data_IF_872812629735
#
_entry.id   IF_872812629735
#
_cell.length_a   1.000
_cell.length_b   1.000
_cell.length_c   1.000
_cell.angle_alpha   90.00
_cell.angle_beta   90.00
_cell.angle_gamma   90.00
#
_symmetry.space_group_name_H-M   'P 1'
#
loop_
_entity.id
_entity.type
_entity.pdbx_description
1 polymer ?
#
# COMPACT_ATOMS: atom_id res chain seq x y z
N UNK A 1 20.55 22.01 4.85
CA UNK A 1 19.52 21.96 5.46
C UNK A 1 18.13 21.27 4.83
N UNK A 2 17.50 20.24 5.49
CA UNK A 2 16.90 19.20 5.32
C UNK A 2 15.31 19.85 4.46
N UNK A 3 14.71 20.06 3.35
CA UNK A 3 13.23 20.67 3.18
C UNK A 3 12.73 20.35 4.09
N UNK A 4 11.50 21.11 4.51
CA UNK A 4 10.83 20.85 5.71
C UNK A 4 9.60 19.98 5.58
N UNK A 5 9.81 18.88 5.87
CA UNK A 5 9.04 17.54 5.37
C UNK A 5 9.92 16.21 5.42
N UNK A 6 11.26 16.64 4.57
CA UNK A 6 11.99 15.27 4.76
C UNK A 6 12.08 14.69 5.93
N UNK A 7 12.22 15.17 7.01
CA UNK A 7 12.65 14.57 8.12
C UNK A 7 11.22 13.50 8.92
N UNK A 8 10.42 13.77 8.04
CA UNK A 8 9.12 13.03 8.65
C UNK A 8 9.32 11.68 8.07
N UNK A 9 9.17 10.97 7.32
CA UNK A 9 10.10 9.30 6.49
C UNK A 9 11.61 8.82 7.32
N UNK A 10 12.11 10.54 7.70
CA UNK A 10 13.59 9.97 7.80
C UNK A 10 13.60 10.15 8.98
N UNK A 11 12.66 10.24 9.95
CA UNK A 11 12.36 10.71 11.23
C UNK A 11 11.90 9.09 11.39
N UNK A 12 10.88 8.76 11.30
CA UNK A 12 10.84 7.15 11.05
C UNK A 12 11.88 6.30 11.24
N UNK A 13 12.52 6.38 10.26
CA UNK A 13 13.98 5.93 9.94
C UNK A 13 15.62 5.66 11.34
N UNK A 14 15.36 6.98 11.66
CA UNK A 14 16.27 7.54 12.82
C UNK A 14 15.86 7.45 14.06
N UNK A 15 14.38 7.44 13.95
CA UNK A 15 13.96 7.87 15.70
C UNK A 15 13.63 7.01 16.61
N UNK A 16 13.88 5.86 16.39
CA UNK A 16 13.93 4.07 16.90
C UNK A 16 12.19 3.65 17.37
N UNK A 17 12.32 2.95 18.11
CA UNK A 17 10.96 2.00 18.40
C UNK A 17 10.08 3.27 18.63
N UNK A 18 10.23 4.10 19.28
CA UNK A 18 9.25 4.91 20.20
C UNK A 18 8.37 5.51 18.84
N UNK A 19 9.15 5.97 17.60
CA UNK A 19 8.05 6.64 16.76
C UNK A 19 7.16 5.83 16.07
N UNK A 20 7.91 4.51 15.66
CA UNK A 20 7.20 3.63 15.20
C UNK A 20 6.21 2.50 16.06
N UNK A 21 6.38 2.63 17.13
CA UNK A 21 5.16 2.22 18.71
C UNK A 21 3.96 3.28 18.30
N UNK A 22 4.59 4.37 18.31
CA UNK A 22 3.59 5.72 17.61
C UNK A 22 2.67 5.52 16.39
N UNK A 23 3.21 5.56 15.63
CA UNK A 23 2.84 5.14 14.34
C UNK A 23 1.94 4.06 14.59
N UNK A 24 2.14 2.59 15.36
CA UNK A 24 1.12 1.71 15.34
C UNK A 24 -0.26 2.33 16.31
N UNK A 25 0.43 2.96 16.99
CA UNK A 25 -0.75 3.85 18.24
C UNK A 25 -1.90 4.07 17.38
N UNK A 26 -1.55 4.97 16.23
CA UNK A 26 -2.49 5.92 15.87
C UNK A 26 -3.15 5.41 14.72
N UNK A 27 -2.49 4.05 14.27
CA UNK A 27 -3.09 3.48 13.18
C UNK A 27 -3.92 2.70 14.07
N UNK A 28 -3.63 1.92 15.30
CA UNK A 28 -4.53 0.64 16.25
C UNK A 28 -6.10 1.76 16.36
N UNK A 29 -5.79 3.55 17.13
CA UNK A 29 -6.67 4.43 16.86
C UNK A 29 -7.50 4.70 16.19
N UNK A 30 -6.82 4.85 14.54
CA UNK A 30 -7.50 5.10 13.38
C UNK A 30 -8.48 3.85 13.19
N UNK A 31 -8.07 2.76 13.35
CA UNK A 31 -8.63 1.51 12.74
C UNK A 31 -10.03 1.41 14.41
N UNK A 32 -9.92 1.56 15.52
CA UNK A 32 -10.94 1.97 16.37
C UNK A 32 -12.33 3.01 15.79
N UNK A 33 -11.45 4.32 15.49
CA UNK A 33 -12.48 5.48 15.18
C UNK A 33 -13.33 5.19 13.76
N UNK A 34 -12.52 4.68 12.89
CA UNK A 34 -13.16 4.56 11.64
C UNK A 34 -14.12 3.35 11.57
N UNK A 35 -14.61 2.60 12.92
CA UNK A 35 -15.23 1.70 13.56
C UNK A 35 -16.29 2.55 13.78
N UNK A 36 -16.54 3.55 14.81
CA UNK A 36 -16.96 4.69 15.34
C UNK A 36 -17.94 5.18 14.32
N UNK A 37 -17.07 5.76 13.14
CA UNK A 37 -17.47 6.14 11.78
C UNK A 37 -18.76 5.02 11.07
N UNK A 38 -18.62 3.89 10.93
CA UNK A 38 -18.87 2.67 10.43
C UNK A 38 -20.18 2.06 10.77
N UNK A 39 -21.32 3.24 11.72
CA UNK A 39 -22.54 3.01 12.33
C UNK A 39 -23.36 3.11 10.76
N UNK A 40 -22.84 3.51 10.14
CA UNK A 40 -23.05 3.23 8.23
C UNK A 40 -23.03 2.35 7.12
N UNK A 41 -22.03 1.45 7.32
CA UNK A 41 -21.95 0.49 6.24
C UNK A 41 -21.18 -0.97 7.01
N UNK A 42 -21.08 -1.64 7.24
CA UNK A 42 -20.47 -3.07 8.22
C UNK A 42 -19.78 -3.32 6.91
N UNK A 43 -18.12 -3.58 7.42
CA UNK A 43 -16.87 -4.37 6.88
C UNK A 43 -15.99 -4.29 7.27
N UNK A 44 -14.94 -4.92 7.34
CA UNK A 44 -13.35 -4.68 8.02
C UNK A 44 -12.99 -3.47 7.57
N UNK A 45 -13.26 -3.58 6.21
CA UNK A 45 -12.53 -2.08 5.83
C UNK A 45 -12.21 -0.56 6.15
N UNK A 46 -12.99 -0.16 7.13
CA UNK A 46 -13.66 1.13 7.30
C UNK A 46 -12.71 1.97 7.64
N UNK A 47 -11.99 0.54 8.77
CA UNK A 47 -10.88 1.54 9.59
C UNK A 47 -9.47 1.59 8.62
N UNK A 48 -9.14 1.00 7.75
CA UNK A 48 -8.54 1.79 6.72
C UNK A 48 -8.76 2.84 5.75
N UNK A 49 -10.38 2.72 5.28
CA UNK A 49 -10.40 3.81 4.48
C UNK A 49 -10.64 5.08 5.55
N UNK A 50 -10.49 5.32 6.27
CA UNK A 50 -9.98 6.40 7.28
C UNK A 50 -8.36 6.50 7.98
N UNK A 51 -7.80 5.60 7.56
CA UNK A 51 -6.50 5.50 7.95
C UNK A 51 -5.69 5.63 6.82
N UNK A 52 -5.74 5.11 5.96
CA UNK A 52 -4.97 5.63 4.66
C UNK A 52 -4.71 6.77 4.01
N UNK A 53 -5.99 7.53 3.70
CA UNK A 53 -5.58 8.77 3.33
C UNK A 53 -5.27 9.63 4.52
N UNK A 54 -5.29 9.37 5.51
CA UNK A 54 -4.76 10.15 6.61
C UNK A 54 -3.44 10.07 6.77
N UNK A 55 -2.87 8.78 6.53
CA UNK A 55 -1.29 8.49 5.93
C UNK A 55 -0.90 9.28 4.89
N UNK A 56 -1.47 9.26 3.83
CA UNK A 56 -1.54 9.75 2.33
C UNK A 56 -0.92 11.02 2.49
N UNK A 57 -2.09 12.17 3.17
CA UNK A 57 -1.99 13.02 3.37
C UNK A 57 -0.74 13.21 4.47
N UNK A 58 -0.55 12.80 5.15
CA UNK A 58 0.43 13.29 6.38
C UNK A 58 1.84 12.74 5.95
N UNK A 59 1.96 12.48 4.39
CA UNK A 59 2.83 11.91 3.89
C UNK A 59 3.07 13.01 2.90
N UNK A 60 2.05 13.15 2.05
CA UNK A 60 2.06 14.91 0.75
C UNK A 60 3.44 15.35 1.12
N UNK A 61 3.74 16.07 2.34
CA UNK A 61 4.82 17.35 2.61
C UNK A 61 5.92 16.53 2.35
N UNK A 62 6.36 15.20 2.36
CA UNK A 62 7.36 14.55 3.13
C UNK A 62 8.32 14.34 1.65
N UNK A 63 9.09 15.03 1.13
CA UNK A 63 10.53 14.56 0.18
C UNK A 63 9.59 14.14 -1.11
N UNK A 64 10.44 13.57 -2.04
CA UNK A 64 10.74 12.85 -2.83
C UNK A 64 11.66 11.51 -2.58
N UNK A 65 11.60 10.19 -3.90
CA UNK A 65 12.68 9.20 -3.55
C UNK A 65 14.08 10.09 -4.16
N UNK A 66 14.08 11.21 -5.07
CA UNK A 66 15.37 11.32 -5.08
C UNK A 66 16.20 12.07 -4.02
N UNK A 67 15.17 12.89 -3.06
CA UNK A 67 15.55 13.61 -2.20
C UNK A 67 16.37 12.37 -0.91
N UNK A 68 15.32 11.27 -1.04
CA UNK A 68 16.05 10.81 -0.19
C UNK A 68 17.11 9.84 -0.81
N UNK A 69 17.53 9.52 -1.95
CA UNK A 69 18.44 8.83 -2.41
C UNK A 69 19.61 9.86 -2.30
N UNK A 70 19.77 10.90 -2.14
CA UNK A 70 20.52 11.96 -2.12
C UNK A 70 21.19 12.45 -0.79
N UNK A 71 20.24 12.10 0.65
CA UNK A 71 20.36 11.50 1.65
C UNK A 71 20.73 10.10 2.47
N UNK A 72 20.46 9.51 1.51
CA UNK A 72 21.66 7.84 1.39
C UNK A 72 22.88 7.79 0.86
N UNK A 73 23.04 8.85 0.11
CA UNK A 73 23.96 8.84 -0.50
C UNK A 73 24.94 10.53 -0.85
N UNK A 74 25.39 10.66 0.05
CA UNK A 74 25.80 12.13 0.45
C UNK A 74 26.84 12.52 -0.09
N UNK A 75 27.66 11.25 -0.46
CA UNK A 75 29.22 11.21 -1.41
C UNK A 75 28.76 10.84 -2.44
N UNK A 76 29.68 11.34 -3.47
CA UNK A 76 29.53 10.55 -4.76
C UNK A 76 30.52 9.54 -5.01
N UNK A 77 30.36 8.58 -5.45
CA UNK A 77 30.68 7.29 -5.63
C UNK A 77 29.77 6.74 -6.67
N UNK A 78 30.43 4.94 -6.65
CA UNK A 78 29.50 3.97 -8.17
C UNK A 78 28.48 3.81 -7.39
N UNK A 79 27.39 3.21 -8.44
CA UNK A 79 26.00 3.03 -7.86
C UNK A 79 25.83 2.16 -6.74
N UNK A 80 25.27 2.13 -5.55
CA UNK A 80 25.44 1.35 -4.47
C UNK A 80 23.45 1.17 -4.45
N UNK A 81 23.61 -0.23 -4.29
CA UNK A 81 22.12 -1.06 -4.30
C UNK A 81 21.90 -0.49 -2.98
N UNK A 82 22.74 -0.71 -1.77
CA UNK A 82 22.48 -0.53 -0.37
C UNK A 82 21.61 0.73 0.29
N UNK A 83 21.49 1.30 -0.63
CA UNK A 83 20.08 2.90 -0.11
C UNK A 83 18.94 1.69 -0.44
N UNK A 84 18.70 1.16 -1.65
CA UNK A 84 17.43 0.38 -1.88
C UNK A 84 16.83 -0.53 -0.19
N UNK A 85 18.36 -0.95 0.06
CA UNK A 85 18.03 -2.27 1.11
C UNK A 85 17.65 -1.54 2.21
N UNK A 86 18.06 -0.44 2.45
CA UNK A 86 17.02 0.20 3.54
C UNK A 86 15.54 0.59 3.85
N UNK A 87 15.10 0.29 2.57
CA UNK A 87 13.76 0.69 2.41
C UNK A 87 13.08 -0.56 2.41
N UNK A 88 13.55 -1.65 2.55
CA UNK A 88 13.11 -3.09 3.21
C UNK A 88 12.40 -3.11 4.53
N UNK A 89 12.65 -2.91 5.57
CA UNK A 89 12.51 -2.55 6.96
C UNK A 89 10.54 -1.19 6.69
N UNK A 90 11.16 -0.67 6.39
CA UNK A 90 9.62 0.26 6.13
C UNK A 90 8.59 -0.50 5.30
N UNK A 91 8.92 -1.27 4.60
CA UNK A 91 7.65 -2.08 4.06
C UNK A 91 7.09 -2.74 4.93
N UNK A 92 8.27 -3.57 6.30
CA UNK A 92 7.79 -4.48 6.78
C UNK A 92 7.24 -3.48 8.09
N UNK A 93 7.75 -2.93 8.15
CA UNK A 93 6.62 -1.91 9.09
C UNK A 93 5.34 -1.40 8.54
N UNK A 94 5.55 -1.06 7.51
CA UNK A 94 4.30 -0.44 7.03
C UNK A 94 2.83 -1.71 6.81
N UNK A 95 3.28 -2.86 6.57
CA UNK A 95 2.77 -4.03 6.59
C UNK A 95 2.26 -4.50 8.30
N UNK A 96 3.24 -4.35 9.09
CA UNK A 96 2.64 -4.56 10.59
C UNK A 96 1.67 -3.47 10.88
N UNK A 97 1.78 -2.07 10.29
CA UNK A 97 0.39 -1.60 10.54
C UNK A 97 -0.70 -1.82 9.71
N UNK A 98 -0.80 -1.72 8.69
CA UNK A 98 -1.94 -2.37 7.83
C UNK A 98 -2.48 -3.52 8.50
N UNK A 99 -1.64 -4.64 9.10
CA UNK A 99 -1.76 -5.73 9.74
C UNK A 99 -2.87 -5.59 11.40
N UNK A 100 -2.24 -4.77 12.03
CA UNK A 100 -2.85 -4.23 13.48
C UNK A 100 -4.17 -3.54 12.94
N UNK A 101 -4.04 -2.47 12.59
CA UNK A 101 -5.19 -1.52 11.93
C UNK A 101 -6.42 -2.74 11.57
N UNK A 102 -5.83 -3.53 10.71
CA UNK A 102 -7.22 -5.10 10.47
C UNK A 102 -7.44 -5.39 11.34
N UNK A 103 -6.56 -6.49 12.43
CA UNK A 103 -6.80 -7.01 13.86
C UNK A 103 -7.98 -6.48 14.82
N UNK A 104 -7.28 -4.90 14.98
CA UNK A 104 -7.82 -3.82 15.83
C UNK A 104 -9.63 -3.77 15.36
N UNK A 105 -9.64 -3.87 13.94
CA UNK A 105 -10.93 -3.55 13.76
C UNK A 105 -11.90 -5.39 14.32
N UNK A 106 -10.98 -5.72 13.51
CA UNK A 106 -11.94 -7.16 14.15
C UNK A 106 -12.50 -7.75 15.75
N UNK A 107 -10.91 -7.54 16.29
CA UNK A 107 -11.27 -7.83 18.04
C UNK A 107 -12.28 -6.83 18.34
N UNK A 108 -12.36 -5.43 18.08
CA UNK A 108 -13.16 -4.38 18.23
C UNK A 108 -14.69 -4.94 18.14
N UNK A 109 -15.06 -5.31 16.49
CA UNK A 109 -16.08 -5.81 16.08
C UNK A 109 -16.89 -7.22 17.06
N UNK A 110 -15.79 -8.24 17.42
CA UNK A 110 -15.76 -9.02 18.21
C UNK A 110 -16.90 -8.94 19.47
N UNK A 111 -16.11 -8.00 20.44
CA UNK A 111 -16.72 -7.30 21.40
C UNK A 111 -18.06 -7.05 21.60
N UNK A 112 -18.88 -6.31 20.81
CA UNK A 112 -19.76 -5.60 20.15
C UNK A 112 -21.03 -6.27 20.45
N UNK A 113 -20.71 -7.50 19.93
CA UNK A 113 -21.81 -8.68 18.79
C UNK A 113 -22.24 -9.74 20.08
N UNK A 114 -22.57 -9.17 21.53
CA UNK A 114 -22.73 -10.17 22.67
C UNK A 114 -24.13 -10.42 22.28
N UNK A 115 -24.64 -9.74 21.15
CA UNK A 115 -26.54 -9.70 21.55
C UNK A 115 -27.39 -9.50 20.39
N UNK A 116 -27.16 -10.29 19.52
CA UNK A 116 -27.95 -10.47 18.18
C UNK A 116 -27.71 -11.77 17.64
N UNK A 117 -28.84 -12.71 17.80
CA UNK A 117 -29.03 -14.04 16.73
C UNK A 117 -28.56 -14.78 15.61
N UNK A 118 -27.85 -16.50 16.70
CA UNK A 118 -27.02 -17.04 15.87
C UNK A 118 -27.21 -17.35 14.34
N UNK A 119 -28.05 -16.66 13.42
CA UNK A 119 -27.92 -17.21 12.05
C UNK A 119 -27.21 -16.38 11.15
N UNK A 120 -26.22 -15.78 11.49
CA UNK A 120 -24.93 -15.11 10.76
C UNK A 120 -23.84 -15.31 11.02
N UNK A 121 -23.27 -16.23 11.98
CA UNK A 121 -22.25 -16.34 12.25
C UNK A 121 -21.83 -17.95 11.29
N UNK A 122 -22.85 -18.92 11.22
CA UNK A 122 -22.64 -19.89 10.49
C UNK A 122 -22.56 -19.16 8.77
N UNK A 123 -23.01 -18.52 8.01
CA UNK A 123 -22.96 -18.44 6.60
C UNK A 123 -21.23 -17.42 6.39
N UNK A 124 -21.11 -17.00 7.60
CA UNK A 124 -19.62 -16.32 7.24
C UNK A 124 -18.28 -16.91 7.55
N UNK A 125 -18.56 -18.05 7.89
CA UNK A 125 -17.28 -19.41 7.88
C UNK A 125 -17.56 -20.92 6.71
N UNK A 126 -18.73 -20.06 6.27
CA UNK A 126 -18.71 -21.09 5.02
C UNK A 126 -18.14 -20.38 3.88
N UNK A 127 -17.70 -19.30 3.98
CA UNK A 127 -16.64 -18.79 3.43
C UNK A 127 -14.91 -19.24 3.66
N UNK A 128 -14.56 -19.83 4.44
CA UNK A 128 -13.54 -20.48 5.32
C UNK A 128 -13.60 -21.47 4.25
N UNK A 129 -14.06 -22.13 3.74
CA UNK A 129 -13.89 -23.30 2.76
C UNK A 129 -13.72 -23.21 1.40
N UNK A 130 -13.46 -21.70 0.88
CA UNK A 130 -12.87 -22.00 -0.32
C UNK A 130 -11.52 -22.13 -0.41
N UNK A 131 -10.98 -22.61 -1.27
CA UNK A 131 -9.52 -23.31 -1.79
C UNK A 131 -8.60 -21.89 -1.49
N UNK A 132 -7.37 -21.75 -0.96
CA UNK A 132 -6.58 -20.77 -0.26
C UNK A 132 -6.03 -20.66 -1.81
N UNK A 133 -5.83 -21.43 -2.75
CA UNK A 133 -4.92 -20.95 -3.99
C UNK A 133 -5.53 -20.00 -4.95
N UNK A 134 -7.35 -19.77 -5.25
CA UNK A 134 -7.97 -18.74 -5.72
C UNK A 134 -7.03 -17.41 -5.14
N UNK A 135 -7.14 -17.16 -4.33
CA UNK A 135 -6.73 -15.97 -3.40
C UNK A 135 -5.37 -15.60 -3.61
N UNK A 136 -4.32 -16.60 -3.43
CA UNK A 136 -2.85 -16.32 -3.79
C UNK A 136 -2.73 -15.79 -5.21
N UNK A 137 -3.60 -16.61 -6.17
CA UNK A 137 -3.33 -16.19 -7.79
C UNK A 137 -3.99 -14.55 -7.60
N UNK A 138 -4.94 -14.47 -7.11
CA UNK A 138 -5.95 -13.24 -7.10
C UNK A 138 -4.60 -11.85 -6.56
N UNK A 139 -4.10 -12.55 -5.39
CA UNK A 139 -2.93 -11.52 -4.88
C UNK A 139 -1.59 -11.16 -6.23
N UNK A 140 -1.24 -12.01 -6.08
CA UNK A 140 -0.21 -12.24 -7.45
C UNK A 140 -0.26 -11.65 -8.65
N UNK A 141 -1.69 -11.16 -9.52
CA UNK A 141 -1.81 -10.76 -10.06
C UNK A 141 -2.29 -9.48 -9.89
N UNK A 142 -2.72 -9.33 -8.95
CA UNK A 142 -2.56 -7.84 -8.61
C UNK A 142 -1.29 -6.91 -8.48
N UNK A 143 -0.77 -7.88 -7.58
CA UNK A 143 0.55 -7.11 -7.64
C UNK A 143 1.36 -7.01 -8.98
N UNK A 144 1.02 -7.80 -9.82
CA UNK A 144 1.64 -8.25 -11.12
C UNK A 144 1.27 -7.33 -12.22
N UNK A 145 -0.03 -7.09 -12.02
CA UNK A 145 -0.57 -5.95 -13.17
C UNK A 145 -0.56 -4.98 -12.47
N UNK A 146 -0.59 -4.08 -10.84
CA UNK A 146 -0.16 -3.17 -10.51
C UNK A 146 1.22 -2.79 -10.82
N UNK A 147 2.42 -3.84 -10.79
CA UNK A 147 3.66 -3.18 -10.90
C UNK A 147 3.48 -2.73 -12.29
N UNK A 148 3.73 -3.72 -13.09
CA UNK A 148 3.47 -3.35 -14.76
C UNK A 148 2.97 -2.10 -14.98
N UNK A 149 1.31 -1.74 -14.77
CA UNK A 149 1.03 -0.47 -14.76
C UNK A 149 1.93 0.68 -14.13
N UNK A 150 2.14 0.77 -12.64
CA UNK A 150 3.24 1.69 -12.41
C UNK A 150 4.74 2.31 -13.23
N UNK A 151 5.13 1.02 -13.40
CA UNK A 151 6.10 0.74 -14.35
C UNK A 151 6.12 1.75 -15.58
N UNK A 152 4.65 1.21 -16.54
CA UNK A 152 4.24 2.00 -17.75
C UNK A 152 4.16 3.00 -17.19
N UNK A 153 3.10 3.77 -16.43
CA UNK A 153 2.73 5.29 -16.37
C UNK A 153 3.28 6.28 -15.70
N UNK A 154 4.59 5.46 -14.42
CA UNK A 154 5.38 6.56 -14.35
C UNK A 154 6.51 6.50 -15.56
N UNK A 155 6.63 6.30 -16.51
CA UNK A 155 7.40 6.73 -17.85
C UNK A 155 8.27 6.44 -17.74
N UNK A 156 9.43 6.78 -18.80
CA UNK A 156 10.48 6.59 -19.07
C UNK A 156 11.55 7.32 -17.82
N UNK A 157 12.37 6.90 -17.22
CA UNK A 157 13.07 7.48 -16.01
C UNK A 157 13.14 9.05 -16.66
N UNK A 158 12.76 10.32 -16.17
CA UNK A 158 13.17 11.39 -16.32
C UNK A 158 14.33 11.94 -15.32
N UNK A 159 14.92 12.69 -15.55
CA UNK A 159 16.15 13.68 -14.40
C UNK A 159 15.14 14.42 -13.35
N UNK A 160 14.43 14.16 -13.30
CA UNK A 160 13.52 14.75 -11.79
C UNK A 160 12.08 13.82 -11.71
N UNK A 161 11.73 12.81 -10.44
CA UNK A 161 10.94 12.60 -9.91
C UNK A 161 9.64 13.59 -9.72
N UNK A 162 8.39 13.65 -10.36
CA UNK A 162 7.67 14.62 -10.33
C UNK A 162 6.45 13.63 -10.01
N UNK A 163 6.10 14.17 -8.17
CA UNK A 163 4.82 13.76 -7.39
C UNK A 163 3.82 13.61 -7.84
N UNK A 164 3.02 14.45 -8.49
CA UNK A 164 2.05 14.21 -9.39
C UNK A 164 1.74 12.87 -10.34
N UNK A 165 2.68 12.83 -10.88
CA UNK A 165 2.80 11.74 -12.09
C UNK A 165 2.66 10.32 -11.04
N UNK A 166 3.46 10.05 -9.69
CA UNK A 166 4.02 9.14 -9.14
C UNK A 166 2.88 8.90 -8.34
N UNK A 167 1.68 9.79 -7.83
CA UNK A 167 0.68 9.54 -7.34
C UNK A 167 -0.46 9.26 -8.37
N UNK A 168 -0.65 9.26 -9.39
CA UNK A 168 -1.41 9.46 -10.31
C UNK A 168 -1.00 7.50 -10.82
N UNK A 169 0.19 7.55 -11.14
CA UNK A 169 0.37 5.62 -11.80
C UNK A 169 -0.01 5.01 -10.71
N UNK A 170 0.60 5.71 -9.08
CA UNK A 170 0.07 4.36 -8.02
C UNK A 170 -1.17 4.30 -8.30
N UNK A 171 -2.05 5.38 -7.85
CA UNK A 171 -3.48 5.34 -8.04
C UNK A 171 -4.18 4.34 -9.08
N UNK A 172 -4.22 4.60 -10.28
CA UNK A 172 -4.30 4.02 -12.04
C UNK A 172 -4.08 3.07 -11.60
N UNK A 173 -2.77 2.43 -11.34
CA UNK A 173 -1.83 0.92 -11.41
C UNK A 173 -2.32 0.14 -10.41
N UNK A 174 -2.80 0.38 -9.05
CA UNK A 174 -3.36 -0.58 -8.00
C UNK A 174 -5.20 -0.64 -8.50
N UNK A 175 -5.71 0.73 -8.29
CA UNK A 175 -6.87 0.57 -9.30
C UNK A 175 -7.20 -0.36 -10.23
N UNK A 176 -6.58 -0.12 -11.74
CA UNK A 176 -6.61 -0.75 -12.63
C UNK A 176 -6.07 -1.96 -12.71
N UNK A 177 -5.37 -2.29 -11.73
CA UNK A 177 -4.48 -3.75 -11.22
C UNK A 177 -5.53 -4.53 -10.83
N UNK A 178 -6.16 -4.21 -9.80
CA UNK A 178 -6.93 -4.68 -8.86
C UNK A 178 -8.13 -5.09 -9.23
N UNK A 179 -8.86 -4.36 -10.33
CA UNK A 179 -9.61 -4.55 -10.94
C UNK A 179 -9.51 -5.54 -12.20
N UNK A 180 -8.73 -5.67 -12.82
CA UNK A 180 -8.24 -6.65 -13.83
C UNK A 180 -8.01 -8.12 -13.22
N UNK A 181 -7.33 -7.88 -11.76
CA UNK A 181 -7.17 -9.02 -11.39
C UNK A 181 -8.39 -9.56 -10.54
N UNK A 182 -8.87 -8.72 -10.07
CA UNK A 182 -11.33 -9.05 -9.82
C UNK A 182 -11.89 -9.86 -10.80
N UNK A 183 -11.52 -9.34 -12.02
CA UNK A 183 -12.59 -10.16 -13.12
C UNK A 183 -12.07 -11.05 -13.31
N UNK A 184 -10.46 -11.64 -13.79
CA UNK A 184 -9.70 -13.02 -14.03
C UNK A 184 -10.02 -13.72 -13.09
N UNK A 185 -9.98 -13.54 -11.87
CA UNK A 185 -10.13 -14.24 -10.44
C UNK A 185 -11.38 -14.71 -10.10
N UNK A 186 -12.80 -14.17 -10.01
CA UNK A 186 -13.49 -14.09 -9.60
C UNK A 186 -13.35 -13.66 -7.80
N UNK A 187 -12.24 -13.85 -7.62
CA UNK A 187 -12.18 -14.18 -6.03
C UNK A 187 -13.43 -12.49 -5.31
N UNK A 188 -13.91 -12.49 -4.50
CA UNK A 188 -14.56 -11.67 -3.75
C UNK A 188 -14.13 -11.10 -2.87
N UNK A 189 -13.18 -12.14 -2.32
CA UNK A 189 -12.26 -11.70 -0.39
C UNK A 189 -11.75 -10.10 -0.75
N UNK A 190 -12.01 -8.98 -0.33
CA UNK A 190 -11.08 -7.89 -0.60
C UNK A 190 -9.60 -8.16 0.17
N UNK A 191 -9.65 -9.23 1.73
CA UNK A 191 -8.35 -9.08 1.97
C UNK A 191 -7.27 -9.77 1.13
N UNK A 192 -7.49 -10.11 0.01
CA UNK A 192 -6.53 -11.01 -1.10
C UNK A 192 -5.70 -9.99 -1.77
N UNK A 193 -6.59 -8.50 -1.79
CA UNK A 193 -5.88 -7.65 -2.38
C UNK A 193 -5.02 -6.64 -1.90
N UNK A 194 -5.06 -6.64 -0.72
CA UNK A 194 -4.65 -5.73 0.29
C UNK A 194 -2.92 -5.67 0.29
N UNK A 195 -2.39 -6.60 0.67
CA UNK A 195 -1.08 -6.94 0.59
C UNK A 195 -0.29 -6.47 -1.12
N UNK A 196 -1.00 -6.11 -1.99
CA UNK A 196 -0.13 -6.04 -3.18
C UNK A 196 0.79 -4.71 -3.43
N UNK A 197 0.05 -3.60 -2.63
CA UNK A 197 1.66 -2.40 -2.33
C UNK A 197 2.98 -2.91 -1.87
N UNK A 198 2.41 -3.82 -1.13
CA UNK A 198 3.62 -4.20 -0.36
C UNK A 198 4.33 -5.08 -0.90
N UNK A 199 3.94 -6.12 -1.94
CA UNK A 199 5.15 -7.17 -2.31
C UNK A 199 5.05 -6.08 -3.73
N UNK A 200 4.91 -5.02 -5.04
CA UNK A 200 5.34 -4.65 -5.78
C UNK A 200 6.30 -3.35 -4.91
N UNK A 201 6.34 -2.76 -3.52
CA UNK A 201 7.24 -2.29 -3.28
C UNK A 201 8.64 -3.19 -2.81
N UNK A 202 8.21 -4.27 -2.20
CA UNK A 202 9.65 -5.05 -2.01
C UNK A 202 10.00 -5.56 -2.81
N UNK A 203 9.40 -5.94 -3.89
CA UNK A 203 9.90 -6.32 -5.46
C UNK A 203 10.70 -5.43 -5.81
N UNK A 204 9.92 -4.05 -6.38
CA UNK A 204 10.78 -3.16 -7.12
C UNK A 204 11.89 -2.88 -6.08
N UNK A 205 11.89 -2.70 -4.73
CA UNK A 205 13.19 -2.54 -3.80
C UNK A 205 14.16 -3.70 -4.42
N UNK A 206 14.01 -4.85 -3.91
CA UNK A 206 15.25 -6.09 -4.39
C UNK A 206 15.54 -6.07 -5.83
N UNK A 207 14.80 -5.34 -7.22
CA UNK A 207 14.93 -5.56 -8.30
C UNK A 207 15.98 -4.38 -8.23
N UNK A 208 15.50 -2.98 -7.89
CA UNK A 208 16.64 -1.54 -7.37
C UNK A 208 18.17 -1.94 -6.90
N UNK A 209 17.92 -3.11 -5.86
CA UNK A 209 18.81 -3.25 -5.34
C UNK A 209 19.88 -4.34 -5.91
N UNK A 210 19.23 -5.12 -7.03
CA UNK A 210 20.09 -5.94 -8.09
C UNK A 210 20.66 -4.61 -8.94
N UNK A 211 19.65 -4.36 -9.31
CA UNK A 211 20.14 -3.19 -10.86
C UNK A 211 20.24 -1.91 -10.00
N UNK A 212 21.05 -1.05 -9.20
CA UNK A 212 21.09 0.27 -8.99
C UNK A 212 21.45 1.08 -9.79
N UNK A 213 22.05 0.92 -10.87
CA UNK A 213 22.70 1.79 -12.04
C UNK A 213 21.91 1.77 -13.11
N UNK A 214 21.71 3.31 -13.86
CA UNK A 214 21.01 3.54 -15.08
C UNK A 214 21.80 2.52 -16.25
N UNK A 215 21.03 1.68 -16.98
CA UNK A 215 21.65 1.42 -18.27
C UNK A 215 22.08 2.48 -19.20
N UNK A 216 23.36 2.08 -19.60
CA UNK A 216 24.00 2.81 -20.66
C UNK A 216 24.34 4.27 -20.32
N UNK A 217 24.69 5.43 -21.25
CA UNK A 217 25.49 6.83 -21.01
C UNK A 217 25.40 7.64 -19.87
N UNK A 218 24.26 7.11 -18.99
CA UNK A 218 24.08 7.79 -17.94
C UNK A 218 24.73 7.02 -16.36
N UNK A 219 24.65 5.91 -16.39
CA UNK A 219 25.44 5.15 -15.48
C UNK A 219 26.85 6.03 -14.96
N UNK A 220 27.17 7.01 -15.61
CA UNK A 220 28.42 7.86 -14.65
C UNK A 220 27.90 9.00 -14.03
N UNK A 221 26.47 9.48 -13.92
CA UNK A 221 26.13 10.72 -14.04
C UNK A 221 25.58 9.77 -12.33
N UNK A 222 25.96 10.51 -11.16
CA UNK A 222 26.59 10.02 -9.72
C UNK A 222 25.31 10.00 -9.29
N UNK A 223 24.13 10.09 -10.12
CA UNK A 223 22.74 10.57 -9.37
C UNK A 223 22.30 9.20 -9.16
N UNK A 224 21.95 7.92 -7.88
CA UNK A 224 21.09 6.77 -7.94
C UNK A 224 19.77 7.44 -8.85
N UNK A 225 19.39 6.70 -9.61
CA UNK A 225 17.74 7.53 -10.22
C UNK A 225 16.86 6.42 -9.48
N UNK A 226 15.94 6.59 -9.39
CA UNK A 226 14.42 6.41 -8.82
C UNK A 226 13.97 5.54 -9.93
N UNK A 227 14.10 3.94 -9.55
CA UNK A 227 13.55 2.93 -9.92
C UNK A 227 12.26 3.26 -10.41
N UNK A 228 11.63 2.69 -11.58
CA UNK A 228 10.13 2.62 -12.11
C UNK A 228 9.22 2.33 -11.07
N UNK A 229 9.53 1.33 -10.79
CA UNK A 229 8.73 0.66 -9.60
C UNK A 229 9.21 0.95 -7.62
N UNK A 230 10.18 1.60 -8.13
CA UNK A 230 10.54 2.31 -6.59
C UNK A 230 10.52 3.74 -6.43
N UNK A 231 10.37 4.07 -7.54
CA UNK A 231 10.05 6.14 -7.73
C UNK A 231 8.88 6.26 -6.57
N UNK A 232 8.43 6.15 -5.95
CA UNK A 232 7.51 6.33 -5.32
C UNK A 232 7.94 6.12 -4.08
N UNK A 233 7.80 6.79 -2.37
CA UNK A 233 8.89 6.32 -1.16
C UNK A 233 7.43 5.13 -0.38
N UNK A 234 8.44 4.12 0.39
CA UNK A 234 7.32 2.86 0.51
C UNK A 234 6.30 3.70 1.22
N UNK A 235 5.82 5.11 2.37
CA UNK A 235 4.81 5.79 2.60
C UNK A 235 3.68 5.73 1.72
N UNK A 236 3.74 6.26 0.43
CA UNK A 236 3.25 6.68 -1.11
C UNK A 236 2.81 5.37 -1.23
N UNK A 237 3.91 4.54 -1.72
CA UNK A 237 3.21 3.25 -2.66
C UNK A 237 2.09 2.40 -1.58
N UNK A 238 2.02 2.39 -0.37
CA UNK A 238 1.50 1.72 0.52
C UNK A 238 0.48 2.30 0.76
N UNK A 239 0.38 3.45 0.99
CA UNK A 239 -0.50 4.57 1.35
C UNK A 239 -1.91 4.68 0.12
N UNK A 240 -0.79 5.19 -0.53
CA UNK A 240 -2.08 5.56 -2.45
C UNK A 240 -2.13 3.93 -2.61
N UNK A 241 -1.70 3.07 -2.95
CA UNK A 241 -1.87 2.02 -3.67
C UNK A 241 -2.75 1.04 -2.79
N UNK A 242 -2.71 1.59 -1.29
CA UNK A 242 -3.95 0.77 -0.70
C UNK A 242 -5.08 1.34 -1.02
N UNK A 243 -5.52 2.83 -0.97
CA UNK A 243 -6.28 3.69 -0.89
C UNK A 243 -7.39 3.23 -1.76
N UNK A 244 -6.87 3.25 -2.92
CA UNK A 244 -7.06 2.93 -4.56
C UNK A 244 -7.60 1.30 -4.65
N UNK A 245 -7.00 0.60 -4.23
CA UNK A 245 -7.71 -0.94 -4.11
C UNK A 245 -8.97 -0.45 -2.90
N UNK A 246 -8.89 0.13 -1.74
CA UNK A 246 -9.64 0.33 -1.03
C UNK A 246 -11.34 0.58 -1.45
N UNK A 247 -11.24 2.00 -2.88
CA UNK A 247 -11.99 2.71 -3.52
C UNK A 247 -12.76 1.33 -4.36
N UNK A 248 -11.52 0.62 -4.96
CA UNK A 248 -12.01 -0.39 -6.19
C UNK A 248 -13.16 -1.58 -5.63
N UNK A 249 -12.52 -1.79 -4.21
CA UNK A 249 -13.23 -3.04 -2.79
C UNK A 249 -14.27 -2.22 -3.23
N UNK A 250 -14.95 -1.16 -2.43
CA UNK A 250 -16.21 -0.26 -2.24
C UNK A 250 -16.81 -0.68 -3.44
N UNK A 251 -16.46 0.00 -4.41
CA UNK A 251 -17.02 -0.21 -5.55
C UNK A 251 -17.34 -1.89 -5.71
N UNK A 252 -17.33 -2.61 -6.10
CA UNK A 252 -17.36 -4.33 -6.22
C UNK A 252 -18.44 -4.39 -5.22
N UNK A 253 -18.32 -4.71 -3.89
CA UNK A 253 -19.43 -4.72 -2.62
C UNK A 253 -20.97 -4.17 -3.04
N UNK A 254 -20.88 -2.72 -3.37
CA UNK A 254 -22.13 -2.53 -3.57
C UNK A 254 -23.05 -3.59 -4.91
N UNK A 255 -22.29 -3.91 -5.53
CA UNK A 255 -23.42 -4.50 -7.00
C UNK A 255 -24.40 -5.46 -6.54
N UNK A 256 -24.27 -6.16 -5.24
CA UNK A 256 -25.59 -7.35 -5.03
C UNK A 256 -26.97 -7.09 -5.43
N UNK A 257 -27.82 -5.56 -5.30
CA UNK A 257 -28.88 -5.79 -4.86
C UNK A 257 -29.77 -5.40 -5.97
N UNK A 258 -29.08 -5.00 -7.15
CA UNK A 258 -30.23 -5.11 -8.51
C UNK A 258 -30.18 -5.47 -9.79
N UNK A 259 -29.77 -6.85 -9.01
CA UNK A 259 -30.10 -8.36 -10.03
C UNK A 259 -31.24 -8.75 -9.96
N UNK A 260 -31.91 -8.94 -8.92
CA UNK A 260 -32.63 -9.62 -7.84
C UNK A 260 -34.15 -9.48 -8.50
N UNK A 261 -34.60 -8.20 -9.08
CA UNK A 261 -35.75 -7.33 -9.32
C UNK A 261 -36.12 -7.64 -10.90
N UNK A 262 -35.81 -8.16 -11.43
CA UNK A 262 -35.97 -8.64 -13.39
C UNK A 262 -36.55 -10.19 -13.64
N UNK A 263 -37.58 -10.31 -12.54
CA UNK A 263 -38.42 -11.65 -13.32
C UNK A 263 -40.10 -10.99 -13.16
#
# INVERSE_FOLDING_TARGET
>A
MLGPGLDRPIVLMRSGAILAALVLLIAAAAGYVGRWLDSAAPGPTAGLIVLMPGVALWIWPAGTMDDWLKLANPAPGAPSGAAYAALLPDYLLWALVVIAAVQSGRLAGGAATGSSTGASAAGRTAADGAPAWPGWTALVLTAALSGALVLILSGPRTDATYRGQVYFALALGFYGGGWAASRLTNVRAPLWYLPAPFLVGVFGSLWALYQPALPGRYAEINIIPANGLVRALPSEIVSVGSLALMVLLRGLVRKPAQQSGAV
#
